data_IF_012966719818
#
_entry.id   IF_012966719818
#
_cell.length_a   1.000
_cell.length_b   1.000
_cell.length_c   1.000
_cell.angle_alpha   90.00
_cell.angle_beta   90.00
_cell.angle_gamma   90.00
#
_symmetry.space_group_name_H-M   'P 1'
#
loop_
_entity.id
_entity.type
_entity.pdbx_description
1 polymer ?
#
# COMPACT_ATOMS: atom_id res chain seq x y z
N UNK A 1 -5.68 -42.85 -10.39
CA UNK A 1 -6.67 -42.26 -11.44
C UNK A 1 -6.63 -42.76 -12.48
N UNK A 2 -7.74 -42.86 -13.61
CA UNK A 2 -7.42 -43.10 -15.04
C UNK A 2 -8.28 -42.29 -15.82
N UNK A 3 -8.01 -41.61 -16.45
CA UNK A 3 -7.99 -40.67 -17.65
C UNK A 3 -8.47 -41.43 -18.80
N UNK A 4 -9.47 -41.63 -19.51
CA UNK A 4 -10.08 -42.55 -20.35
C UNK A 4 -10.76 -41.40 -21.49
N UNK A 5 -9.91 -40.97 -22.47
CA UNK A 5 -10.69 -39.77 -23.08
C UNK A 5 -10.30 -39.81 -24.84
N UNK A 6 -10.79 -40.67 -25.24
CA UNK A 6 -10.95 -41.29 -26.70
C UNK A 6 -10.05 -40.24 -27.86
N UNK A 7 -9.56 -38.87 -27.41
CA UNK A 7 -9.39 -38.07 -28.32
C UNK A 7 -7.52 -38.36 -28.19
N UNK A 8 -7.15 -38.69 -27.52
CA UNK A 8 -5.59 -39.04 -26.78
C UNK A 8 -4.96 -40.09 -26.97
N UNK A 9 -4.13 -39.91 -27.54
CA UNK A 9 -3.39 -41.67 -27.50
C UNK A 9 -2.95 -41.95 -26.32
N UNK A 10 -2.53 -43.69 -25.71
CA UNK A 10 -2.17 -43.85 -24.85
C UNK A 10 -0.95 -43.26 -24.53
N UNK A 11 -0.03 -42.84 -25.10
CA UNK A 11 0.99 -42.48 -24.55
C UNK A 11 0.86 -41.05 -23.81
N UNK A 12 0.09 -40.14 -25.08
CA UNK A 12 -0.32 -38.35 -24.26
C UNK A 12 -1.12 -38.86 -23.18
N UNK A 13 -2.08 -39.77 -22.81
CA UNK A 13 -2.74 -40.15 -22.00
C UNK A 13 -1.73 -40.19 -20.47
N UNK A 14 -0.71 -40.94 -20.97
CA UNK A 14 0.23 -41.32 -19.61
C UNK A 14 0.61 -40.15 -19.20
N UNK A 15 1.80 -39.44 -20.34
CA UNK A 15 2.22 -38.03 -19.93
C UNK A 15 1.10 -37.37 -19.04
N UNK A 16 0.01 -37.03 -19.73
CA UNK A 16 -1.07 -35.94 -18.66
C UNK A 16 -1.44 -36.85 -17.38
N UNK A 17 -1.42 -37.93 -17.49
CA UNK A 17 -1.71 -38.82 -15.64
C UNK A 17 -0.22 -38.64 -15.10
N UNK A 18 0.73 -39.06 -15.39
CA UNK A 18 1.87 -38.47 -14.60
C UNK A 18 1.88 -36.73 -14.11
N UNK A 19 1.67 -35.99 -15.43
CA UNK A 19 1.60 -34.40 -14.48
C UNK A 19 0.06 -34.23 -13.44
N UNK A 20 -0.46 -34.66 -13.98
CA UNK A 20 -1.48 -34.60 -12.62
C UNK A 20 -1.57 -35.13 -11.28
N UNK A 21 -0.47 -36.47 -11.35
CA UNK A 21 -0.37 -37.31 -10.14
C UNK A 21 0.78 -36.39 -9.44
N UNK A 22 1.83 -35.57 -10.19
CA UNK A 22 2.83 -34.80 -9.43
C UNK A 22 1.83 -33.34 -9.01
N UNK A 23 0.98 -33.03 -9.97
CA UNK A 23 0.21 -31.78 -8.97
C UNK A 23 -0.77 -32.33 -7.54
N UNK A 24 -1.19 -33.39 -8.03
CA UNK A 24 -1.95 -33.80 -6.79
C UNK A 24 -0.79 -34.24 -5.62
N UNK A 25 0.37 -34.72 -5.14
CA UNK A 25 1.12 -35.34 -4.61
C UNK A 25 1.97 -33.91 -4.04
N UNK A 26 1.70 -32.57 -5.16
CA UNK A 26 2.08 -31.08 -4.34
C UNK A 26 1.35 -31.05 -3.41
N UNK A 27 0.33 -30.94 -3.51
CA UNK A 27 -0.83 -30.58 -3.03
C UNK A 27 -1.09 -31.13 -1.15
N UNK A 28 -1.15 -32.41 -1.64
CA UNK A 28 -1.15 -33.53 -0.35
C UNK A 28 -0.37 -33.72 0.56
N UNK A 29 1.22 -33.18 0.10
CA UNK A 29 1.86 -32.55 0.95
C UNK A 29 2.27 -31.70 1.24
N UNK A 30 0.82 -30.39 1.97
CA UNK A 30 1.43 -29.56 2.51
C UNK A 30 0.73 -29.61 3.92
N UNK A 31 1.53 -29.25 4.71
CA UNK A 31 1.20 -28.84 6.33
C UNK A 31 -0.49 -28.42 5.94
N UNK A 32 -1.14 -29.72 6.90
CA UNK A 32 -2.80 -29.06 7.09
C UNK A 32 -2.85 -27.48 7.68
N UNK A 33 -1.89 -27.26 8.85
CA UNK A 33 -1.79 -25.80 8.93
C UNK A 33 -1.70 -24.38 8.19
N UNK A 34 -1.40 -24.86 7.27
CA UNK A 34 -0.70 -23.90 5.99
C UNK A 34 -2.09 -23.99 4.68
N UNK A 35 -2.68 -25.04 4.86
CA UNK A 35 -3.83 -25.00 4.03
C UNK A 35 -4.74 -23.86 5.21
N UNK A 36 -4.91 -24.10 6.45
CA UNK A 36 -6.11 -23.44 7.25
C UNK A 36 -5.72 -21.91 7.24
N UNK A 37 -4.52 -21.74 6.96
CA UNK A 37 -3.94 -20.05 6.90
C UNK A 37 -4.55 -19.35 5.65
N UNK A 38 -4.16 -20.43 4.71
CA UNK A 38 -4.58 -20.08 3.17
C UNK A 38 -6.48 -19.82 2.90
N UNK A 39 -7.21 -20.60 3.52
CA UNK A 39 -8.60 -20.77 3.85
C UNK A 39 -8.63 -19.28 4.80
N UNK A 40 -8.19 -19.06 5.60
CA UNK A 40 -8.27 -18.08 6.35
C UNK A 40 -8.21 -16.69 5.62
N UNK A 41 -7.25 -16.40 4.97
CA UNK A 41 -6.77 -15.35 3.83
C UNK A 41 -8.11 -15.38 2.82
N UNK A 42 -8.26 -16.24 1.91
CA UNK A 42 -9.22 -16.39 1.37
C UNK A 42 -10.45 -15.66 1.72
N UNK A 43 -11.05 -16.44 2.73
CA UNK A 43 -12.21 -15.89 3.32
C UNK A 43 -12.54 -14.06 3.61
N UNK A 44 -11.15 -13.94 4.04
CA UNK A 44 -11.04 -12.48 4.52
C UNK A 44 -11.43 -11.45 3.47
N UNK A 45 -10.22 -11.88 2.03
CA UNK A 45 -10.02 -11.00 0.66
C UNK A 45 -11.17 -11.22 -0.30
N UNK A 46 -11.50 -9.98 -0.51
CA UNK A 46 -12.51 -9.73 -2.01
C UNK A 46 -12.09 -9.22 -3.08
N UNK A 47 -12.92 -9.08 -4.18
CA UNK A 47 -12.57 -8.72 -5.26
C UNK A 47 -11.61 -9.22 -6.20
N UNK A 48 -11.18 -8.12 -7.23
CA UNK A 48 -9.84 -9.12 -8.19
C UNK A 48 -8.84 -9.20 -6.85
N UNK A 49 -8.18 -8.90 -6.06
CA UNK A 49 -7.42 -9.73 -5.23
C UNK A 49 -8.18 -11.05 -4.86
N UNK A 50 -9.22 -11.96 -4.60
CA UNK A 50 -8.95 -13.14 -4.15
C UNK A 50 -9.03 -13.67 -5.93
N UNK A 51 -9.72 -13.19 -6.76
CA UNK A 51 -9.20 -14.07 -7.80
C UNK A 51 -8.33 -14.06 -8.71
N UNK A 52 -6.92 -13.25 -8.32
CA UNK A 52 -5.87 -13.25 -8.60
C UNK A 52 -5.17 -14.11 -7.46
N UNK A 53 -5.21 -14.03 -5.78
CA UNK A 53 -4.58 -15.52 -5.54
C UNK A 53 -5.39 -16.83 -5.41
N UNK A 54 -6.86 -16.73 -6.26
CA UNK A 54 -6.87 -17.94 -6.37
C UNK A 54 -7.03 -18.54 -7.57
N UNK A 55 -5.98 -17.85 -8.51
CA UNK A 55 -5.24 -18.04 -10.20
C UNK A 55 -3.64 -19.01 -9.44
N UNK A 56 -3.21 -18.43 -8.35
CA UNK A 56 -1.74 -18.56 -8.43
C UNK A 56 -1.87 -19.21 -6.99
N UNK A 57 -1.71 -20.41 -6.48
CA UNK A 57 -1.85 -21.16 -4.42
C UNK A 57 -0.37 -21.27 -4.67
N UNK A 58 0.72 -20.76 -4.81
CA UNK A 58 1.94 -20.36 -4.37
C UNK A 58 1.72 -19.35 -3.60
N UNK A 59 1.66 -18.41 -4.61
CA UNK A 59 1.36 -16.61 -4.23
C UNK A 59 0.60 -16.85 -2.95
N UNK A 60 -0.31 -17.42 -2.88
CA UNK A 60 -1.63 -17.28 -1.86
C UNK A 60 -1.03 -18.26 -0.66
N UNK A 61 -0.38 -19.27 -0.77
CA UNK A 61 0.16 -19.63 0.32
C UNK A 61 1.60 -19.03 0.67
N UNK A 62 2.15 -18.62 0.18
CA UNK A 62 3.53 -17.60 0.58
C UNK A 62 2.79 -16.22 1.22
N UNK A 63 1.47 -15.77 0.80
CA UNK A 63 1.38 -14.63 1.30
C UNK A 63 0.92 -15.24 2.77
N UNK A 64 -0.22 -16.42 2.74
CA UNK A 64 -0.88 -16.81 3.91
C UNK A 64 0.20 -16.99 5.38
N UNK A 65 1.16 -17.88 5.02
CA UNK A 65 2.21 -17.94 5.64
C UNK A 65 2.97 -17.01 6.67
N UNK A 66 3.44 -15.75 5.65
CA UNK A 66 3.38 -14.68 5.83
C UNK A 66 2.48 -13.30 6.87
N UNK A 67 1.57 -13.25 7.19
CA UNK A 67 0.54 -13.44 7.79
C UNK A 67 0.32 -14.37 9.20
N UNK A 68 0.39 -15.43 8.71
CA UNK A 68 0.59 -16.66 10.26
C UNK A 68 -0.68 -16.44 10.85
N UNK A 69 -0.81 -16.50 12.21
CA UNK A 69 -1.66 -16.58 12.95
C UNK A 69 -2.54 -15.37 13.32
N UNK A 70 -1.50 -13.84 12.62
CA UNK A 70 -1.72 -12.96 13.07
C UNK A 70 -3.32 -12.56 12.37
N UNK A 71 -4.25 -12.35 13.06
CA UNK A 71 -5.83 -11.73 13.32
C UNK A 71 -5.99 -10.32 12.51
N UNK A 72 -5.33 -10.72 10.89
CA UNK A 72 -5.43 -9.36 9.97
C UNK A 72 -6.85 -9.09 9.83
N UNK A 73 -7.12 -8.11 9.33
CA UNK A 73 -8.82 -7.52 8.99
C UNK A 73 -8.10 -7.53 7.13
N UNK A 74 -9.60 -7.60 6.95
CA UNK A 74 -9.47 -7.10 4.99
C UNK A 74 -8.67 -5.88 4.84
N UNK A 75 -9.00 -4.71 5.22
CA UNK A 75 -8.31 -3.46 5.22
C UNK A 75 -6.77 -3.79 5.23
N UNK A 76 -5.89 -4.40 6.06
CA UNK A 76 -4.79 -4.00 6.06
C UNK A 76 -4.32 -5.28 5.18
N UNK A 77 -5.07 -6.65 5.01
CA UNK A 77 -4.80 -7.26 3.73
C UNK A 77 -4.75 -6.44 2.11
N UNK A 78 -5.73 -5.55 2.41
CA UNK A 78 -5.68 -5.07 0.46
C UNK A 78 -4.79 -3.95 1.00
N UNK A 79 -4.21 -3.00 2.07
CA UNK A 79 -3.14 -2.47 2.06
C UNK A 79 -2.09 -2.98 1.89
N UNK A 80 -2.02 -3.90 2.56
CA UNK A 80 -0.36 -4.86 1.90
C UNK A 80 -0.19 -5.55 0.73
N UNK A 81 -0.92 -5.86 0.51
CA UNK A 81 -1.40 -6.21 -1.19
C UNK A 81 -1.17 -5.03 -2.16
N UNK A 82 -1.35 -4.30 -1.88
CA UNK A 82 -1.57 -2.74 -2.32
C UNK A 82 -0.13 -2.18 -2.85
N UNK A 83 0.16 -2.24 -1.67
CA UNK A 83 1.57 -1.13 -1.59
C UNK A 83 2.84 -2.55 -2.37
N UNK A 84 2.85 -3.67 -2.20
CA UNK A 84 3.71 -4.41 -2.87
C UNK A 84 3.25 -4.54 -4.42
N UNK A 85 2.07 -4.23 -5.06
CA UNK A 85 1.96 -4.46 -6.56
C UNK A 85 2.04 -3.18 -6.76
N UNK A 86 1.86 -1.68 -6.41
CA UNK A 86 2.07 -0.18 -6.66
C UNK A 86 3.37 0.06 -6.20
N UNK A 87 4.36 -0.35 -5.21
CA UNK A 87 5.08 0.41 -4.66
C UNK A 87 6.68 -0.33 -4.79
N UNK A 88 7.61 0.78 -4.46
CA UNK A 88 8.83 -0.53 -4.25
C UNK A 88 9.29 -1.30 -3.07
N UNK A 89 8.55 -0.74 -2.09
CA UNK A 89 8.50 -0.53 -0.88
C UNK A 89 8.65 -1.67 -0.35
N UNK A 90 10.04 -2.48 0.20
CA UNK A 90 9.90 -3.94 0.50
C UNK A 90 9.60 -3.70 2.81
N UNK A 91 7.98 -3.76 2.17
CA UNK A 91 7.22 -4.03 4.10
C UNK A 91 6.90 -5.47 4.05
N UNK A 92 6.96 -5.86 5.37
CA UNK A 92 6.45 -6.99 5.62
C UNK A 92 4.99 -6.54 6.19
N UNK A 93 4.32 -7.84 6.34
CA UNK A 93 2.87 -7.08 6.87
C UNK A 93 2.67 -6.62 8.02
N UNK A 94 3.55 -6.99 9.29
CA UNK A 94 3.85 -6.57 10.77
C UNK A 94 4.07 -4.88 10.45
N UNK A 95 4.78 -4.81 9.66
CA UNK A 95 5.15 -3.00 9.57
C UNK A 95 3.46 -2.24 8.91
N UNK A 96 3.42 -3.20 7.94
CA UNK A 96 1.80 -2.15 7.51
C UNK A 96 0.80 -2.82 8.13
N UNK A 97 0.63 -3.28 9.48
CA UNK A 97 -0.50 -3.42 10.71
C UNK A 97 0.20 -2.30 11.35
N UNK A 98 1.12 -1.96 11.57
CA UNK A 98 1.85 -0.82 12.43
C UNK A 98 0.89 0.23 11.72
N UNK A 99 1.54 0.56 10.48
CA UNK A 99 1.05 1.90 9.73
C UNK A 99 -0.39 2.09 9.64
N UNK A 100 -1.08 0.97 9.41
CA UNK A 100 -2.65 1.25 9.57
C UNK A 100 -3.22 1.35 11.11
N UNK A 101 -2.66 0.92 11.94
CA UNK A 101 -2.92 1.39 13.58
C UNK A 101 -2.58 2.85 13.05
N UNK A 102 -1.16 3.58 13.03
CA UNK A 102 -1.08 4.70 13.28
C UNK A 102 -2.00 5.71 12.65
N UNK A 103 -2.43 5.38 11.20
CA UNK A 103 -3.33 5.83 10.41
C UNK A 103 -4.53 6.32 10.95
N UNK A 104 -5.15 4.48 11.98
CA UNK A 104 -6.49 4.47 12.66
C UNK A 104 -6.50 5.92 14.18
N UNK A 105 -5.28 5.65 13.99
CA UNK A 105 -5.12 6.97 15.95
C UNK A 105 -4.77 8.31 15.30
N UNK A 106 -3.95 8.33 14.49
CA UNK A 106 -3.47 9.68 13.92
C UNK A 106 -3.58 10.42 12.61
N UNK A 107 -4.71 9.46 12.22
CA UNK A 107 -4.93 10.34 10.53
C UNK A 107 -4.43 10.14 9.60
N UNK A 108 -2.79 9.67 9.99
CA UNK A 108 -1.72 9.38 8.96
C UNK A 108 -0.63 9.02 9.29
N UNK A 109 0.21 8.71 8.27
CA UNK A 109 1.66 8.15 9.04
C UNK A 109 2.53 8.45 7.55
N UNK A 110 3.61 8.44 8.38
CA UNK A 110 4.99 9.08 7.37
C UNK A 110 5.85 7.12 7.53
N UNK A 111 5.46 6.74 6.07
CA UNK A 111 5.98 5.14 6.10
C UNK A 111 7.82 4.95 5.63
N UNK A 112 8.29 6.16 4.42
CA UNK A 112 9.48 6.81 4.35
C UNK A 112 9.15 7.97 4.87
N UNK A 113 11.08 9.12 4.05
CA UNK A 113 11.28 9.84 3.70
C UNK A 113 10.16 11.21 2.62
N UNK A 114 9.51 10.54 1.83
CA UNK A 114 8.49 10.73 0.77
C UNK A 114 7.50 10.16 0.41
N UNK A 115 7.41 9.15 1.44
CA UNK A 115 6.00 8.33 1.30
C UNK A 115 5.19 8.60 2.82
N UNK A 116 3.71 8.94 2.54
CA UNK A 116 3.08 9.22 3.17
C UNK A 116 1.64 7.73 3.16
N UNK A 117 0.85 7.49 4.38
CA UNK A 117 -0.49 6.70 3.81
C UNK A 117 -1.43 7.49 4.99
N UNK A 118 -2.38 8.12 4.35
CA UNK A 118 -3.16 8.64 5.25
C UNK A 118 -4.73 8.18 5.01
N UNK A 119 -5.47 8.94 5.95
CA UNK A 119 -7.14 8.88 5.94
C UNK A 119 -7.94 9.82 4.75
N UNK A 120 -8.41 9.76 3.83
CA UNK A 120 -8.95 11.02 3.14
C UNK A 120 -10.15 11.90 4.27
N UNK A 121 -9.38 13.06 3.55
CA UNK A 121 -9.93 14.39 4.54
C UNK A 121 -9.32 14.48 5.90
N UNK A 122 -8.24 13.84 6.40
CA UNK A 122 -7.32 14.28 8.10
C UNK A 122 -6.96 15.36 7.63
N UNK A 123 -6.84 15.95 8.63
CA UNK A 123 -5.73 17.43 8.85
C UNK A 123 -4.45 17.24 8.55
N UNK A 124 -3.89 17.69 7.62
CA UNK A 124 -2.58 17.62 7.32
C UNK A 124 -1.77 18.78 7.62
N UNK A 125 -2.42 19.63 8.12
CA UNK A 125 -1.42 21.09 8.45
C UNK A 125 -0.53 21.00 9.08
N UNK A 126 -0.42 19.73 10.49
CA UNK A 126 0.88 19.74 10.95
C UNK A 126 2.22 19.12 10.06
N UNK A 127 2.15 17.79 9.14
CA UNK A 127 2.84 17.33 8.04
C UNK A 127 3.42 18.04 7.48
N UNK A 128 2.61 19.11 6.99
CA UNK A 128 2.53 20.09 6.18
C UNK A 128 3.65 21.16 6.33
N UNK A 129 3.45 21.53 7.74
CA UNK A 129 4.86 22.53 8.46
C UNK A 129 6.07 21.90 8.26
N UNK A 130 5.70 20.47 8.77
CA UNK A 130 7.05 19.72 9.30
C UNK A 130 8.17 19.75 7.73
N UNK A 131 6.98 19.75 6.69
CA UNK A 131 7.76 19.10 5.61
C UNK A 131 8.41 20.69 4.54
N UNK A 132 7.52 21.54 4.92
CA UNK A 132 8.10 23.20 4.42
C UNK A 132 9.56 23.19 5.13
N UNK A 133 9.86 22.89 6.62
CA UNK A 133 10.54 23.51 7.23
C UNK A 133 11.97 22.83 6.62
N UNK A 134 11.65 21.77 6.33
CA UNK A 134 13.10 21.37 5.49
C UNK A 134 13.30 21.99 4.02
N UNK A 135 11.85 21.86 3.48
CA UNK A 135 12.14 22.20 1.47
C UNK A 135 12.58 23.73 1.43
N UNK A 136 11.96 24.27 2.38
CA UNK A 136 12.40 26.25 1.79
C UNK A 136 13.95 26.29 2.56
N UNK A 137 14.59 25.34 2.86
CA UNK A 137 16.45 25.22 2.99
C UNK A 137 16.85 25.08 1.55
N UNK A 138 15.85 24.37 0.51
CA UNK A 138 16.50 24.03 -0.75
C UNK A 138 16.04 25.05 -1.47
N UNK A 139 17.14 25.92 -2.63
CA UNK A 139 16.58 26.77 -3.80
C UNK A 139 15.36 25.87 -5.00
N UNK A 140 15.47 24.86 -4.58
CA UNK A 140 14.58 24.05 -5.95
C UNK A 140 13.03 24.33 -5.34
N UNK A 141 13.06 23.91 -4.41
CA UNK A 141 11.43 24.04 -3.65
C UNK A 141 11.36 25.61 -3.37
N UNK A 142 12.12 26.22 -2.81
CA UNK A 142 11.98 27.60 -2.82
C UNK A 142 10.79 28.57 -4.04
N UNK A 143 11.55 28.28 -5.35
CA UNK A 143 11.23 28.42 -6.46
C UNK A 143 10.18 27.90 -7.18
N UNK A 144 9.97 26.38 -6.52
CA UNK A 144 8.79 25.49 -6.49
C UNK A 144 7.07 26.03 -6.37
N UNK A 145 7.60 26.58 -4.56
CA UNK A 145 6.51 27.23 -3.99
C UNK A 145 6.00 28.92 -3.44
N UNK A 146 6.66 29.60 -3.82
CA UNK A 146 7.15 30.94 -3.80
C UNK A 146 7.32 31.62 -5.25
N UNK A 147 6.66 32.95 -5.80
CA UNK A 147 6.65 33.42 -6.67
C UNK A 147 7.69 34.53 -6.45
N UNK A 148 8.40 35.35 -7.56
CA UNK A 148 9.46 36.23 -7.30
C UNK A 148 8.25 37.69 -6.08
N UNK A 149 7.43 37.62 -7.04
CA UNK A 149 6.78 39.31 -5.99
C UNK A 149 7.01 38.82 -4.54
N UNK A 150 6.18 37.91 -4.55
CA UNK A 150 6.39 37.20 -3.06
C UNK A 150 7.47 37.01 -2.25
N UNK A 151 8.38 36.71 -2.76
CA UNK A 151 9.97 36.84 -2.30
C UNK A 151 10.39 38.27 -2.07
N UNK A 152 10.22 39.28 -2.88
CA UNK A 152 10.32 40.38 -2.98
C UNK A 152 9.52 40.72 -1.91
N UNK A 153 8.43 40.62 -1.42
CA UNK A 153 7.64 40.85 0.07
C UNK A 153 8.11 40.47 1.14
N UNK A 154 8.22 39.25 0.78
CA UNK A 154 8.48 39.04 2.54
C UNK A 154 10.32 39.60 2.73
N UNK A 155 10.95 39.51 1.93
CA UNK A 155 12.50 39.95 2.24
C UNK A 155 12.28 41.42 2.64
N UNK A 156 11.36 42.48 2.31
CA UNK A 156 11.07 44.11 2.34
C UNK A 156 10.67 43.81 3.61
N UNK A 157 9.80 42.74 4.35
CA UNK A 157 8.91 42.81 5.46
C UNK A 157 9.67 42.37 6.21
N UNK A 158 10.81 41.63 6.18
CA UNK A 158 11.83 40.99 7.35
C UNK A 158 11.05 40.10 7.30
N UNK A 159 10.09 38.88 6.79
CA UNK A 159 9.15 37.99 7.27
C UNK A 159 9.66 37.18 7.27
N UNK A 160 9.61 35.97 8.69
CA UNK A 160 10.67 35.02 9.09
C UNK A 160 10.11 33.84 8.62
N UNK A 161 11.18 32.41 8.14
CA UNK A 161 10.49 31.09 7.73
C UNK A 161 8.89 30.85 8.15
N UNK A 162 9.13 30.85 9.67
CA UNK A 162 8.43 30.39 10.45
C UNK A 162 6.64 31.12 10.29
N UNK A 163 6.68 32.72 9.64
CA UNK A 163 5.66 33.43 9.18
C UNK A 163 4.91 32.61 7.46
N UNK A 164 6.41 32.53 6.78
CA UNK A 164 5.77 32.26 5.54
C UNK A 164 5.47 30.81 5.46
N UNK A 165 5.59 29.70 6.23
CA UNK A 165 5.09 28.37 6.60
C UNK A 165 3.97 28.41 7.19
N UNK A 166 3.42 29.00 7.63
CA UNK A 166 2.14 29.57 8.38
C UNK A 166 0.98 30.27 7.35
N UNK A 167 1.49 31.02 6.67
CA UNK A 167 1.05 31.62 5.26
C UNK A 167 0.41 30.58 4.52
N UNK A 168 1.59 30.29 4.09
CA UNK A 168 1.15 28.53 2.81
C UNK A 168 0.37 27.58 3.38
N UNK A 169 0.44 27.33 4.60
CA UNK A 169 -0.52 26.10 4.73
C UNK A 169 -1.66 26.46 5.63
N UNK A 170 -1.60 27.79 5.62
CA UNK A 170 -3.22 28.15 5.92
C UNK A 170 -4.32 28.56 4.82
N UNK A 171 -3.29 28.65 3.70
CA UNK A 171 -3.86 29.19 2.13
C UNK A 171 -4.46 28.11 1.15
N UNK A 172 -3.43 26.90 1.25
CA UNK A 172 -3.78 25.71 0.55
C UNK A 172 -3.39 24.75 0.97
N UNK A 173 -4.75 23.70 0.68
CA UNK A 173 -4.38 22.17 1.07
C UNK A 173 -3.49 21.52 1.07
N UNK A 174 -2.71 20.57 2.19
CA UNK A 174 -1.72 20.12 2.19
C UNK A 174 -1.04 19.11 0.93
N UNK A 175 -1.71 18.19 0.37
CA UNK A 175 -2.24 18.02 -0.40
C UNK A 175 -1.43 19.00 -1.95
N UNK A 176 -2.29 19.66 -2.18
CA UNK A 176 -1.88 20.44 -3.54
C UNK A 176 -0.07 21.28 -2.97
N UNK A 177 -0.23 21.91 -1.77
CA UNK A 177 0.52 22.68 -0.72
C UNK A 177 2.28 21.88 -1.69
N UNK A 178 2.22 20.29 -1.41
CA UNK A 178 3.50 19.31 -0.98
C UNK A 178 2.94 18.91 -2.06
N UNK A 179 2.10 19.12 -3.12
CA UNK A 179 2.34 18.09 -4.03
C UNK A 179 2.18 16.69 -4.71
N UNK A 180 1.23 16.44 -4.01
CA UNK A 180 1.36 14.97 -3.50
C UNK A 180 1.01 14.19 -4.83
N UNK A 181 1.68 12.82 -5.25
CA UNK A 181 1.00 11.88 -6.03
C UNK A 181 0.49 10.79 -5.84
N UNK A 182 -1.42 11.05 -5.74
CA UNK A 182 -2.09 10.71 -4.27
C UNK A 182 -2.53 9.32 -4.97
N UNK A 183 -2.44 8.29 -4.54
CA UNK A 183 -3.10 7.01 -5.34
C UNK A 183 -4.08 6.16 -4.21
N UNK A 184 -5.72 5.71 -4.59
CA UNK A 184 -6.04 5.14 -3.60
C UNK A 184 -5.68 3.95 -3.57
N UNK A 185 -5.76 3.43 -1.83
CA UNK A 185 -5.52 1.73 -1.86
C UNK A 185 -6.90 1.39 -1.45
N UNK A 186 -7.35 1.68 -0.64
CA UNK A 186 -8.76 0.72 -0.01
C UNK A 186 -9.73 1.62 0.47
N UNK A 187 -10.76 0.69 0.85
CA UNK A 187 -12.23 2.01 1.65
C UNK A 187 -12.31 0.86 3.40
N UNK A 188 -12.25 0.83 4.29
CA UNK A 188 -12.80 0.03 5.08
C UNK A 188 -14.22 0.09 5.30
N UNK A 189 -14.49 -0.93 6.52
CA UNK A 189 -16.07 -1.06 6.59
C UNK A 189 -17.16 0.79 6.99
N UNK A 190 -16.84 1.45 7.30
CA UNK A 190 -16.95 2.76 7.69
C UNK A 190 -17.13 3.57 6.68
N UNK A 191 -17.02 3.20 5.49
CA UNK A 191 -16.35 4.66 4.24
C UNK A 191 -15.37 5.05 4.08
N UNK A 192 -14.32 4.69 5.11
CA UNK A 192 -13.44 5.58 5.26
C UNK A 192 -11.91 5.14 4.19
N UNK A 193 -11.57 6.35 3.32
CA UNK A 193 -10.71 5.92 2.02
C UNK A 193 -9.59 6.10 2.55
N UNK A 194 -8.42 5.20 2.78
CA UNK A 194 -7.28 4.77 2.70
C UNK A 194 -6.76 5.74 1.75
N UNK A 195 -5.19 6.29 1.33
CA UNK A 195 -4.72 7.06 0.49
C UNK A 195 -3.47 6.77 0.85
N UNK A 196 -2.55 6.58 -0.60
CA UNK A 196 -1.13 6.34 -0.14
C UNK A 196 -0.61 7.82 -1.24
N UNK A 197 0.56 8.53 -1.00
CA UNK A 197 1.20 9.44 -1.55
C UNK A 197 2.55 9.57 -1.51
N UNK A 198 3.02 9.53 -2.68
CA UNK A 198 4.66 9.93 -2.46
C UNK A 198 4.53 11.81 -2.82
N UNK A 199 5.96 12.02 -2.37
CA UNK A 199 6.31 13.71 -1.88
C UNK A 199 7.74 13.61 -2.72
N UNK A 200 7.46 15.02 -3.34
CA UNK A 200 8.77 14.74 -3.67
C UNK A 200 9.34 15.97 -3.18
N UNK A 201 10.48 15.32 -2.05
CA UNK A 201 11.31 16.30 -0.99
C UNK A 201 13.15 16.13 -0.85
#
# INVERSE_FOLDING_TARGET
MTMNNTNFSSIIQSFMMNEINSIINKYSNIEAKKLEYVEALISKVDGKFKEELLQDFDKALKLATEIGENDVDNLKINVFLWIKNNSNLELNISEVIKYIEAVEEEGYVSVDEGIIIYKKGTDLTHFAREKLETMLEEERFVDKLLDKDSLIEYWMNGTSKDQVIRELVNGIEAEELLDFDSKFIAENQHGEEYIYAEIDC
#
